data_IF_076942707752
#
_entry.id   IF_076942707752
#
_cell.length_a   1.000
_cell.length_b   1.000
_cell.length_c   1.000
_cell.angle_alpha   90.00
_cell.angle_beta   90.00
_cell.angle_gamma   90.00
#
_symmetry.space_group_name_H-M   'P 1'
#
loop_
_entity.id
_entity.type
_entity.pdbx_description
1 polymer ?
#
# COMPACT_ATOMS: atom_id res chain seq x y z
N UNK A 1 -9.37 -17.80 -11.71
CA UNK A 1 -9.23 -17.35 -10.23
C UNK A 1 -7.62 -17.79 -10.73
N UNK A 2 -6.45 -18.59 -11.19
CA UNK A 2 -4.81 -18.29 -11.64
C UNK A 2 -4.75 -17.59 -12.51
N UNK A 3 -5.67 -17.57 -14.11
CA UNK A 3 -5.30 -17.12 -14.92
C UNK A 3 -6.22 -15.87 -15.52
N UNK A 4 -6.83 -15.15 -14.49
CA UNK A 4 -7.34 -14.02 -14.44
C UNK A 4 -6.42 -12.91 -13.40
N UNK A 5 -5.19 -13.56 -12.52
CA UNK A 5 -4.86 -12.43 -11.95
C UNK A 5 -3.47 -12.40 -12.94
N UNK A 6 -2.60 -13.62 -14.10
CA UNK A 6 -1.99 -13.48 -15.20
C UNK A 6 -2.65 -12.53 -15.97
N UNK A 7 -3.60 -12.58 -16.41
CA UNK A 7 -4.10 -11.22 -17.71
C UNK A 7 -4.38 -10.46 -17.13
N UNK A 8 -4.53 -10.02 -15.28
CA UNK A 8 -4.46 -8.69 -14.75
C UNK A 8 -2.96 -8.17 -14.40
N UNK A 9 -1.95 -8.85 -14.38
CA UNK A 9 -0.56 -8.63 -13.97
C UNK A 9 -0.18 -8.25 -15.72
N UNK A 10 -0.31 -9.03 -16.38
CA UNK A 10 0.21 -8.28 -18.11
C UNK A 10 -0.50 -7.19 -18.38
N UNK A 11 -1.93 -7.08 -18.14
CA UNK A 11 -1.93 -5.66 -18.74
C UNK A 11 -1.21 -4.52 -17.65
N UNK A 12 -1.49 -4.99 -16.49
CA UNK A 12 -0.71 -3.54 -15.82
C UNK A 12 0.83 -3.61 -15.92
N UNK A 13 1.43 -4.51 -16.85
CA UNK A 13 3.20 -4.72 -17.14
C UNK A 13 3.34 -3.69 -18.80
N UNK A 14 1.61 -4.07 -19.51
CA UNK A 14 1.72 -2.92 -20.78
C UNK A 14 1.50 -1.52 -20.55
N UNK A 15 1.38 -1.45 -19.14
CA UNK A 15 0.84 0.14 -19.19
C UNK A 15 1.83 0.87 -18.89
N UNK A 16 1.52 2.00 -19.96
CA UNK A 16 2.81 3.35 -19.71
C UNK A 16 2.84 3.52 -18.38
N UNK A 17 4.21 3.67 -17.54
CA UNK A 17 4.82 3.84 -16.69
C UNK A 17 4.05 5.34 -16.06
N UNK A 18 3.07 5.14 -15.23
CA UNK A 18 2.59 6.70 -14.36
C UNK A 18 3.54 7.80 -14.27
N UNK A 19 3.31 9.39 -13.84
CA UNK A 19 3.92 10.15 -13.60
C UNK A 19 4.31 9.96 -12.29
N UNK A 20 5.42 9.99 -11.86
CA UNK A 20 6.69 10.07 -10.62
C UNK A 20 6.09 10.60 -9.52
N UNK A 21 5.73 11.80 -9.72
CA UNK A 21 4.87 12.67 -8.49
C UNK A 21 3.34 11.96 -8.32
N UNK A 22 2.61 10.72 -8.60
CA UNK A 22 1.20 11.06 -8.20
C UNK A 22 1.40 9.89 -7.25
N UNK A 23 0.52 10.81 -5.96
CA UNK A 23 -0.19 9.37 -4.75
C UNK A 23 -0.60 8.73 -5.15
N UNK A 24 0.40 6.84 -5.16
CA UNK A 24 0.20 5.82 -5.57
C UNK A 24 -0.70 4.61 -5.22
N UNK A 25 -0.71 5.54 -3.72
CA UNK A 25 -2.18 4.82 -3.03
C UNK A 25 -3.80 5.46 -4.33
N UNK A 26 -4.09 6.23 -4.60
CA UNK A 26 -4.85 7.21 -5.29
C UNK A 26 -4.97 6.45 -6.38
N UNK A 27 -3.69 6.09 -7.36
CA UNK A 27 -3.42 5.39 -8.72
C UNK A 27 -4.54 3.59 -8.37
N UNK A 28 -3.80 3.36 -7.21
CA UNK A 28 -4.63 1.53 -6.90
C UNK A 28 -6.18 1.97 -6.98
N UNK A 29 -6.24 2.66 -5.85
CA UNK A 29 -7.95 3.03 -5.68
C UNK A 29 -8.86 3.11 -7.05
N UNK A 30 -7.89 3.83 -7.88
CA UNK A 30 -8.60 4.39 -9.31
C UNK A 30 -8.87 2.99 -10.20
N UNK A 31 -7.68 2.50 -9.55
CA UNK A 31 -7.64 1.03 -11.21
C UNK A 31 -8.04 0.03 -10.28
N UNK A 32 -8.85 -0.47 -8.98
CA UNK A 32 -9.66 -1.29 -8.43
C UNK A 32 -10.62 -1.99 -9.17
N UNK A 33 -11.85 -1.06 -10.26
CA UNK A 33 -12.45 -1.59 -11.16
C UNK A 33 -11.92 -2.78 -12.13
N UNK A 34 -10.48 -2.14 -12.69
CA UNK A 34 -10.01 -2.97 -13.88
C UNK A 34 -8.88 -3.55 -13.55
N UNK A 35 -8.24 -3.77 -12.20
CA UNK A 35 -7.27 -4.71 -12.01
C UNK A 35 -7.77 -4.28 -10.15
N UNK A 36 -8.88 -5.38 -9.76
CA UNK A 36 -9.52 -5.83 -8.30
C UNK A 36 -8.53 -6.64 -7.46
N UNK A 37 -7.55 -7.38 -8.27
CA UNK A 37 -6.87 -8.45 -7.19
C UNK A 37 -6.15 -7.80 -7.05
N UNK A 38 -4.95 -7.24 -7.55
CA UNK A 38 -3.86 -6.73 -8.41
C UNK A 38 -3.63 -4.97 -7.01
N UNK A 39 -4.87 -4.56 -7.04
CA UNK A 39 -5.59 -3.21 -6.47
C UNK A 39 -5.09 -3.50 -4.88
N UNK A 40 -5.69 -5.08 -4.43
CA UNK A 40 -6.37 -5.11 -3.06
C UNK A 40 -4.40 -5.91 -2.24
N UNK A 41 -3.68 -6.45 -3.51
CA UNK A 41 -2.11 -6.78 -3.03
C UNK A 41 -1.82 -5.08 -3.10
N UNK A 42 -2.00 -4.47 -3.69
CA UNK A 42 -1.02 -3.27 -3.38
C UNK A 42 -1.40 -2.23 -2.39
N UNK A 43 -2.66 -2.21 -1.93
CA UNK A 43 -2.96 -1.45 -0.82
C UNK A 43 -2.30 -2.22 0.48
N UNK A 44 -2.71 -3.62 0.35
CA UNK A 44 -1.85 -4.39 1.34
C UNK A 44 -0.15 -4.11 1.76
N UNK A 45 0.43 -4.25 0.23
CA UNK A 45 1.69 -3.67 0.49
C UNK A 45 1.76 -2.06 0.72
N UNK A 46 1.54 -1.32 0.30
CA UNK A 46 1.83 -0.30 0.40
C UNK A 46 1.39 0.71 1.27
N UNK A 47 0.11 0.28 1.84
CA UNK A 47 -0.16 1.39 2.83
C UNK A 47 0.19 0.38 4.42
N UNK A 48 1.39 -0.80 4.47
CA UNK A 48 2.46 -0.80 5.12
C UNK A 48 3.29 0.62 5.01
N UNK A 49 3.34 1.57 6.22
CA UNK A 49 4.28 2.49 6.17
C UNK A 49 5.91 1.78 6.23
N UNK A 50 6.67 2.35 5.54
CA UNK A 50 8.22 1.55 5.18
C UNK A 50 8.98 2.17 6.63
N UNK A 51 8.40 2.55 7.14
CA UNK A 51 8.99 2.62 8.70
C UNK A 51 8.40 2.30 9.90
N UNK A 52 8.64 1.38 10.36
CA UNK A 52 8.46 1.03 12.40
C UNK A 52 7.74 2.09 12.97
N UNK A 53 8.20 3.30 12.32
CA UNK A 53 7.69 4.84 12.87
C UNK A 53 6.54 4.96 13.51
N UNK A 54 5.17 4.86 13.36
CA UNK A 54 4.07 5.09 14.19
C UNK A 54 3.68 4.19 15.23
N UNK A 55 3.94 2.83 15.53
CA UNK A 55 4.06 1.85 16.45
C UNK A 55 5.03 2.66 17.73
N UNK A 56 6.50 2.79 17.17
CA UNK A 56 7.44 3.62 18.08
C UNK A 56 7.11 5.06 18.52
N UNK A 57 5.92 6.11 18.05
CA UNK A 57 5.57 7.08 18.29
C UNK A 57 4.28 6.27 19.59
N UNK A 58 3.87 5.74 19.24
CA UNK A 58 2.82 4.91 20.19
C UNK A 58 3.73 4.71 21.46
N UNK A 59 4.87 3.76 21.00
CA UNK A 59 5.63 3.13 22.38
C UNK A 59 6.20 4.64 23.46
N UNK A 60 6.73 5.19 22.73
CA UNK A 60 7.33 6.11 23.36
C UNK A 60 6.51 7.00 23.80
N UNK A 61 4.69 7.69 23.76
CA UNK A 61 4.01 8.48 24.53
C UNK A 61 3.68 7.74 25.63
N UNK A 62 3.93 5.92 25.63
CA UNK A 62 3.54 4.93 26.79
C UNK A 62 4.62 5.54 27.63
N UNK A 63 5.83 5.35 27.06
CA UNK A 63 6.71 5.18 28.66
C UNK A 63 6.93 7.05 29.02
N UNK A 64 6.63 7.94 28.82
CA UNK A 64 6.27 8.76 29.60
C UNK A 64 5.00 8.70 30.89
N UNK A 65 4.41 7.60 30.67
CA UNK A 65 3.22 7.70 31.45
C UNK A 65 4.03 6.34 32.53
N UNK A 66 4.67 5.58 32.05
CA UNK A 66 5.32 4.41 33.15
C UNK A 66 6.52 5.43 34.05
N UNK A 67 6.85 6.25 33.91
CA UNK A 67 8.36 7.03 34.31
C UNK A 67 7.49 8.29 35.62
N UNK A 68 6.63 7.92 35.83
CA UNK A 68 5.64 8.34 37.37
C UNK A 68 5.45 7.43 38.50
N UNK A 69 6.41 6.90 38.66
CA UNK A 69 6.89 6.06 40.25
C UNK A 69 8.40 6.46 40.55
#
# INVERSE_FOLDING_TARGET
>A
EVQELEAEIRSYLLEPAEKKESEILLYWKSQSGRLPSLSKMAQCYLAIPATSAPSERVFLKGRQISSWQ
#
